data_IF_418720874544
#
_entry.id   IF_418720874544
#
_cell.length_a   1.000
_cell.length_b   1.000
_cell.length_c   1.000
_cell.angle_alpha   90.00
_cell.angle_beta   90.00
_cell.angle_gamma   90.00
#
_symmetry.space_group_name_H-M   'P 1'
#
loop_
_entity.id
_entity.type
_entity.pdbx_description
1 polymer ?
#
# COMPACT_ATOMS: atom_id res chain seq x y z
N UNK A 1 -14.75 0.91 -11.49
CA UNK A 1 -13.36 1.22 -10.82
C UNK A 1 -12.36 1.06 -11.80
N UNK A 2 -11.70 1.95 -12.09
CA UNK A 2 -10.75 2.12 -13.34
C UNK A 2 -9.80 1.07 -13.65
N UNK A 3 -9.20 0.85 -14.88
CA UNK A 3 -8.61 -0.34 -14.87
C UNK A 3 -7.08 0.02 -14.14
N UNK A 4 -6.48 0.70 -14.18
CA UNK A 4 -5.25 1.01 -13.49
C UNK A 4 -5.87 0.65 -12.36
N UNK A 5 -6.84 1.50 -10.75
CA UNK A 5 -7.01 0.61 -9.69
C UNK A 5 -7.44 -0.55 -9.70
N UNK A 6 -8.02 -1.45 -10.78
CA UNK A 6 -7.96 -2.78 -10.69
C UNK A 6 -6.62 -3.38 -11.00
N UNK A 7 -5.82 -2.85 -11.73
CA UNK A 7 -4.79 -3.88 -12.23
C UNK A 7 -3.88 -3.42 -10.96
N UNK A 8 -3.38 -2.23 -10.03
CA UNK A 8 -2.91 -2.18 -8.97
C UNK A 8 -3.14 -2.86 -8.03
N UNK A 9 -4.21 -3.03 -7.71
CA UNK A 9 -4.95 -4.44 -7.08
C UNK A 9 -4.36 -5.91 -7.51
N UNK A 10 -4.43 -6.02 -8.51
CA UNK A 10 -3.80 -7.79 -8.96
C UNK A 10 -2.28 -7.69 -8.80
N UNK A 11 -1.29 -6.29 -9.40
CA UNK A 11 -0.05 -6.27 -8.89
C UNK A 11 0.32 -6.78 -7.47
N UNK A 12 -0.42 -5.91 -6.33
CA UNK A 12 -0.55 -6.24 -5.06
C UNK A 12 -0.44 -7.82 -4.59
N UNK A 13 -1.38 -8.15 -5.32
CA UNK A 13 -1.78 -9.39 -4.85
C UNK A 13 -0.94 -10.61 -5.40
N UNK A 14 -0.48 -10.48 -6.14
CA UNK A 14 0.75 -11.01 -7.28
C UNK A 14 2.26 -10.89 -6.64
N UNK A 15 2.35 -10.08 -5.97
CA UNK A 15 3.65 -9.59 -5.60
C UNK A 15 3.44 -9.91 -4.06
N UNK A 16 2.53 -9.81 -3.68
CA UNK A 16 2.19 -10.62 -2.10
C UNK A 16 2.27 -11.77 -1.94
N UNK A 17 1.85 -12.55 -2.79
CA UNK A 17 1.67 -14.43 -3.49
C UNK A 17 3.19 -14.89 -3.55
N UNK A 18 4.16 -13.97 -4.33
CA UNK A 18 5.33 -14.90 -4.45
C UNK A 18 6.02 -14.33 -3.82
N UNK A 19 5.90 -13.66 -3.10
CA UNK A 19 7.26 -13.43 -1.53
C UNK A 19 6.93 -14.63 -0.61
N UNK A 20 5.30 -14.45 -0.74
CA UNK A 20 4.72 -15.22 0.48
C UNK A 20 5.54 -16.40 0.01
N UNK A 21 5.37 -17.04 -0.72
CA UNK A 21 5.56 -18.46 -1.24
C UNK A 21 7.14 -18.58 -1.25
N UNK A 22 7.85 -17.75 -1.76
CA UNK A 22 9.21 -18.03 -1.43
C UNK A 22 9.92 -17.63 -0.30
N UNK A 23 9.34 -16.91 0.50
CA UNK A 23 9.63 -16.94 2.02
C UNK A 23 9.24 -17.79 2.75
N UNK A 24 8.08 -18.53 2.53
CA UNK A 24 7.47 -20.05 3.66
C UNK A 24 8.31 -21.07 2.83
N UNK A 25 9.01 -21.20 2.04
CA UNK A 25 9.44 -22.32 1.28
C UNK A 25 11.13 -22.21 1.84
N UNK A 26 11.51 -21.19 2.05
CA UNK A 26 12.85 -20.99 2.95
C UNK A 26 12.67 -21.05 4.47
N UNK A 27 11.70 -20.94 5.08
CA UNK A 27 10.66 -21.05 6.41
C UNK A 27 11.21 -22.72 6.29
N UNK A 28 10.84 -23.43 5.62
CA UNK A 28 10.41 -24.60 5.90
C UNK A 28 11.97 -25.37 5.70
N UNK A 29 12.79 -24.97 4.69
CA UNK A 29 14.14 -25.08 4.46
C UNK A 29 14.76 -25.19 5.80
N UNK A 30 14.56 -24.62 6.34
CA UNK A 30 15.54 -23.64 7.56
C UNK A 30 16.72 -22.93 7.08
N UNK A 31 16.45 -22.22 5.82
CA UNK A 31 17.17 -21.01 5.49
C UNK A 31 17.18 -19.56 5.90
N UNK A 32 18.24 -19.65 6.62
CA UNK A 32 18.16 -17.88 6.94
C UNK A 32 17.92 -17.10 6.44
N UNK A 33 18.32 -17.08 4.72
CA UNK A 33 17.75 -16.27 3.86
C UNK A 33 16.42 -16.00 3.32
N UNK A 34 15.83 -15.03 4.12
CA UNK A 34 14.81 -14.21 2.94
C UNK A 34 15.61 -13.10 2.33
N UNK A 35 14.57 -13.23 1.38
CA UNK A 35 14.84 -12.76 0.05
C UNK A 35 14.64 -11.50 -0.52
N UNK A 36 13.86 -11.37 0.73
CA UNK A 36 13.31 -9.27 0.68
C UNK A 36 13.68 -8.85 2.60
N UNK A 37 14.39 -7.54 2.71
CA UNK A 37 14.47 -6.47 3.43
C UNK A 37 13.69 -5.76 3.77
N UNK A 38 11.90 -5.50 3.79
CA UNK A 38 11.00 -4.70 3.77
C UNK A 38 11.72 -3.29 3.60
N UNK A 39 11.79 -2.12 3.12
CA UNK A 39 12.38 -0.62 3.14
C UNK A 39 10.55 0.26 4.46
N UNK A 40 11.63 0.39 5.01
CA UNK A 40 10.33 1.30 6.36
C UNK A 40 9.74 0.37 6.94
N UNK A 41 10.24 -0.53 7.51
CA UNK A 41 9.34 -1.82 7.97
C UNK A 41 9.74 -2.12 9.53
N UNK A 42 10.76 -1.44 9.80
CA UNK A 42 10.55 -0.97 11.22
C UNK A 42 10.10 -0.19 12.09
N UNK A 43 10.08 0.79 10.93
CA UNK A 43 9.49 2.57 11.74
C UNK A 43 8.26 2.69 12.53
N UNK A 44 7.48 1.35 13.52
CA UNK A 44 6.40 1.32 13.85
C UNK A 44 5.45 2.39 13.51
N UNK A 45 4.36 2.83 13.73
CA UNK A 45 3.41 4.29 13.09
C UNK A 45 4.44 5.25 12.39
N UNK A 46 5.51 5.62 12.27
CA UNK A 46 5.59 6.80 11.13
C UNK A 46 6.56 6.05 10.01
N UNK A 47 6.97 4.38 9.87
CA UNK A 47 6.62 4.01 8.96
C UNK A 47 5.15 3.27 8.16
N UNK A 48 4.03 3.64 8.90
CA UNK A 48 3.07 3.09 8.23
C UNK A 48 2.52 4.98 7.37
N UNK A 49 2.68 5.88 8.10
CA UNK A 49 2.84 7.36 7.24
C UNK A 49 3.51 6.76 6.01
N UNK A 50 4.66 6.71 6.22
CA UNK A 50 5.52 6.79 5.37
C UNK A 50 5.16 6.46 3.83
N UNK A 51 4.78 4.83 4.14
CA UNK A 51 4.32 3.84 3.24
C UNK A 51 3.07 4.37 2.76
N UNK A 52 1.85 5.39 3.36
CA UNK A 52 0.69 6.04 2.97
C UNK A 52 0.87 7.18 1.65
N UNK A 53 1.99 8.20 2.58
CA UNK A 53 2.48 9.09 1.50
C UNK A 53 3.71 8.84 0.54
N UNK A 54 4.01 7.50 0.70
CA UNK A 54 5.10 7.06 -0.74
C UNK A 54 4.14 6.25 -1.48
N UNK A 55 3.38 5.61 -1.24
CA UNK A 55 2.31 5.48 -2.58
C UNK A 55 1.49 6.18 -3.18
N UNK A 56 1.22 7.05 -2.11
CA UNK A 56 0.38 8.67 -2.61
C UNK A 56 1.22 9.33 -3.80
N UNK A 57 2.39 9.76 -3.20
CA UNK A 57 3.59 11.06 -4.20
C UNK A 57 3.94 9.85 -5.33
N UNK A 58 4.11 8.46 -4.98
CA UNK A 58 4.72 7.57 -6.38
C UNK A 58 3.77 7.38 -7.20
N UNK A 59 2.36 7.28 -6.50
CA UNK A 59 1.43 7.39 -7.83
C UNK A 59 1.11 8.27 -8.47
N UNK A 60 1.17 9.34 -7.45
CA UNK A 60 1.14 11.02 -8.39
C UNK A 60 2.01 11.05 -9.47
N UNK A 61 3.32 11.14 -9.22
CA UNK A 61 4.64 11.59 -9.85
C UNK A 61 4.77 11.03 -11.44
N UNK A 62 3.64 9.89 -11.89
CA UNK A 62 3.15 9.59 -13.27
C UNK A 62 1.62 9.52 -13.30
N UNK A 63 0.78 10.43 -12.61
CA UNK A 63 -0.73 10.83 -12.98
C UNK A 63 -1.11 9.08 -12.92
N UNK A 64 -0.61 8.38 -11.57
CA UNK A 64 -1.31 7.09 -11.63
C UNK A 64 -1.28 6.02 -12.44
N UNK A 65 -0.13 6.07 -13.18
CA UNK A 65 0.54 4.60 -14.12
C UNK A 65 1.09 4.07 -13.41
N UNK A 66 1.82 4.76 -12.11
CA UNK A 66 3.00 4.14 -11.41
C UNK A 66 2.33 3.23 -10.21
N UNK A 67 0.64 3.61 -9.87
CA UNK A 67 0.00 3.07 -8.50
C UNK A 67 0.15 1.57 -8.93
N UNK A 68 0.30 0.62 -10.01
CA UNK A 68 0.63 -0.91 -9.66
C UNK A 68 2.13 -0.98 -8.87
N UNK A 69 2.53 -0.10 -9.28
CA UNK A 69 4.08 -0.38 -8.93
C UNK A 69 4.16 -0.13 -7.46
N UNK A 70 3.65 0.98 -7.12
CA UNK A 70 3.69 1.52 -5.67
C UNK A 70 2.77 0.31 -4.99
N UNK A 71 2.11 -0.32 -5.02
CA UNK A 71 1.37 -1.28 -4.71
C UNK A 71 1.71 -2.48 -4.83
N UNK A 72 2.70 -2.73 -5.98
CA UNK A 72 3.96 -3.85 -5.98
C UNK A 72 4.18 -4.01 -4.66
N UNK A 73 5.25 -2.63 -4.30
CA UNK A 73 6.12 -2.63 -3.24
C UNK A 73 5.58 -3.09 -1.52
N UNK A 74 4.44 -2.45 -1.76
CA UNK A 74 3.41 -2.75 -0.39
C UNK A 74 3.45 -4.16 -0.38
N UNK A 75 2.40 -4.74 -1.69
CA UNK A 75 2.56 -6.29 -1.52
C UNK A 75 3.78 -7.00 -0.92
N UNK A 76 4.76 -6.88 -1.77
CA UNK A 76 6.58 -7.32 -1.08
C UNK A 76 6.78 -6.97 0.29
N UNK A 77 6.59 -5.89 0.45
CA UNK A 77 6.46 -5.47 2.42
C UNK A 77 5.83 -6.23 3.08
N UNK A 78 4.54 -6.05 2.92
CA UNK A 78 3.07 -6.79 3.39
C UNK A 78 3.79 -8.35 3.50
N UNK A 79 3.84 -8.63 2.39
CA UNK A 79 4.35 -10.54 2.54
C UNK A 79 5.30 -11.02 3.08
N UNK A 80 6.54 -10.12 3.35
CA UNK A 80 7.85 -10.49 3.83
C UNK A 80 7.36 -10.23 5.46
N UNK A 81 6.44 -9.40 5.86
CA UNK A 81 6.21 -8.97 7.69
C UNK A 81 5.66 -10.02 7.47
N UNK A 82 4.48 -10.92 6.84
CA UNK A 82 3.91 -11.68 7.63
C UNK A 82 4.45 -13.21 7.49
N UNK A 83 5.32 -13.35 6.64
CA UNK A 83 6.58 -14.43 6.72
C UNK A 83 7.06 -14.73 7.76
N UNK A 84 7.62 -13.15 8.45
CA UNK A 84 8.38 -13.43 9.53
C UNK A 84 7.37 -13.67 11.09
N UNK A 85 5.95 -13.01 10.63
CA UNK A 85 5.14 -13.60 12.00
C UNK A 85 4.83 -15.10 11.92
N UNK A 86 4.72 -15.52 10.56
CA UNK A 86 4.66 -17.20 11.12
C UNK A 86 5.16 -17.98 11.45
N UNK A 87 6.63 -17.61 10.92
CA UNK A 87 7.90 -18.25 11.19
C UNK A 87 7.94 -17.96 12.76
N UNK A 88 7.41 -17.10 13.44
CA UNK A 88 7.54 -17.05 15.07
C UNK A 88 8.86 -15.89 15.24
N UNK A 89 9.32 -15.74 14.39
CA UNK A 89 10.81 -14.62 14.31
C UNK A 89 10.62 -13.13 14.44
N UNK A 90 8.96 -12.85 14.68
CA UNK A 90 8.36 -11.55 14.51
C UNK A 90 7.37 -11.09 15.29
N UNK A 91 7.93 -12.05 16.93
CA UNK A 91 6.11 -11.67 17.91
C UNK A 91 5.11 -10.76 18.01
N UNK A 92 6.15 -9.04 18.01
CA UNK A 92 5.23 -8.14 17.39
C UNK A 92 4.38 -8.00 16.70
N UNK A 93 4.51 -8.57 15.88
CA UNK A 93 3.39 -8.39 14.05
C UNK A 93 1.59 -8.98 14.78
N UNK A 94 1.03 -7.88 14.91
CA UNK A 94 -0.45 -8.25 14.84
C UNK A 94 -0.86 -8.94 13.48
N UNK A 95 -1.76 -9.51 13.61
CA UNK A 95 -2.66 -10.14 12.35
C UNK A 95 -3.23 -7.82 11.88
N UNK A 96 -3.66 -7.50 12.74
CA UNK A 96 -4.40 -5.96 12.79
C UNK A 96 -3.41 -5.31 11.38
N UNK A 97 -1.91 -5.42 11.40
CA UNK A 97 -1.06 -4.95 10.90
C UNK A 97 -1.56 -5.20 9.26
N UNK A 98 -2.41 -5.96 8.62
CA UNK A 98 -2.75 -6.12 7.57
C UNK A 98 -3.48 -4.91 7.31
N UNK A 99 -4.72 -4.70 8.16
CA UNK A 99 -5.47 -3.65 7.86
C UNK A 99 -5.07 -2.32 7.27
N UNK A 100 -3.71 -1.87 7.43
CA UNK A 100 -3.20 -0.68 7.26
C UNK A 100 -2.61 -1.15 5.92
N UNK A 101 -3.40 -1.96 4.57
CA UNK A 101 -3.23 -1.70 3.75
C UNK A 101 -4.62 -0.92 2.98
N UNK A 102 -5.75 -0.79 4.19
CA UNK A 102 -6.78 -0.02 3.47
C UNK A 102 -6.43 1.27 3.10
N UNK A 103 -5.89 2.10 3.66
CA UNK A 103 -5.78 3.52 3.54
C UNK A 103 -4.76 3.58 1.88
N UNK A 104 -4.22 2.52 2.00
CA UNK A 104 -3.05 3.07 0.73
C UNK A 104 -3.93 2.74 -0.49
N UNK A 105 -4.90 2.00 -0.42
CA UNK A 105 -5.59 1.65 -1.76
C UNK A 105 -6.27 3.01 -1.77
N UNK A 106 -6.90 3.90 -0.61
CA UNK A 106 -7.32 5.13 -0.69
C UNK A 106 -6.29 6.17 -1.39
N UNK A 107 -4.79 6.01 -1.08
CA UNK A 107 -4.12 6.92 -1.61
C UNK A 107 -4.27 6.62 -2.83
N UNK A 108 -3.54 5.29 -3.54
CA UNK A 108 -3.42 5.07 -4.73
C UNK A 108 -5.01 5.46 -5.43
N UNK A 109 -6.25 5.55 -5.21
CA UNK A 109 -7.50 6.40 -6.11
C UNK A 109 -7.38 7.66 -6.23
N UNK A 110 -6.87 8.26 -5.01
CA UNK A 110 -6.55 9.67 -4.85
C UNK A 110 -6.01 9.82 -5.92
N UNK A 111 -4.80 9.32 -6.28
CA UNK A 111 -3.20 9.94 -6.98
C UNK A 111 -4.45 8.88 -8.80
N UNK A 112 -4.78 8.29 -9.04
CA UNK A 112 -5.38 7.59 -10.39
C UNK A 112 -6.68 8.60 -10.34
N UNK A 113 -7.47 9.18 -9.53
CA UNK A 113 -8.54 10.28 -10.10
C UNK A 113 -7.84 11.81 -10.35
N UNK A 114 -7.18 11.77 -9.77
CA UNK A 114 -6.11 13.23 -9.65
C UNK A 114 -5.57 13.42 -11.42
N UNK A 115 -4.68 11.94 -11.74
CA UNK A 115 -4.14 11.50 -12.62
C UNK A 115 -4.92 11.52 -14.35
N UNK A 116 -5.99 10.82 -14.12
CA UNK A 116 -7.51 11.20 -15.19
C UNK A 116 -7.63 12.50 -15.36
N UNK A 117 -8.10 13.30 -14.31
CA UNK A 117 -8.39 14.18 -14.28
C UNK A 117 -7.62 15.69 -14.91
N UNK A 118 -6.25 15.13 -14.85
CA UNK A 118 -5.34 16.22 -15.74
C UNK A 118 -5.28 15.53 -17.08
N UNK A 119 -5.17 14.56 -17.39
CA UNK A 119 -5.20 13.51 -18.87
C UNK A 119 -6.64 13.94 -19.63
N UNK A 120 -8.21 14.36 -18.62
CA UNK A 120 -9.14 14.80 -19.63
C UNK A 120 -9.38 15.88 -19.93
N UNK A 121 -8.47 17.10 -18.96
CA UNK A 121 -8.72 18.25 -19.23
C UNK A 121 -7.65 18.41 -20.56
N UNK A 122 -6.32 17.77 -20.79
CA UNK A 122 -5.87 17.92 -21.71
C UNK A 122 -6.13 17.80 -22.98
N UNK A 123 -7.16 16.21 -23.06
CA UNK A 123 -7.69 16.47 -24.11
C UNK A 123 -9.08 16.62 -24.39
N UNK A 124 -9.34 18.08 -23.48
CA UNK A 124 -10.34 18.83 -23.90
C UNK A 124 -12.05 17.71 -23.43
N UNK A 125 -11.85 16.91 -22.71
CA UNK A 125 -13.17 15.80 -22.78
C UNK A 125 -13.57 15.98 -20.97
N UNK A 126 -13.41 16.86 -20.18
CA UNK A 126 -13.66 17.21 -18.63
C UNK A 126 -12.46 18.14 -18.18
N UNK A 127 -12.65 18.38 -17.13
CA UNK A 127 -11.80 19.38 -16.07
C UNK A 127 -10.65 18.64 -14.99
N UNK A 128 -9.77 19.21 -15.09
CA UNK A 128 -8.86 19.05 -14.09
C UNK A 128 -9.21 19.40 -12.00
N UNK A 129 -10.34 19.97 -12.13
CA UNK A 129 -10.92 20.37 -11.13
C UNK A 129 -12.08 19.40 -10.64
N UNK A 130 -12.71 18.31 -11.64
CA UNK A 130 -13.32 16.99 -11.07
C UNK A 130 -12.14 16.33 -10.84
N UNK A 131 -11.22 15.64 -11.08
CA UNK A 131 -10.56 14.98 -11.12
C UNK A 131 -9.87 15.33 -9.08
N UNK A 132 -9.62 16.61 -9.25
CA UNK A 132 -9.12 17.40 -8.03
C UNK A 132 -9.78 16.93 -7.07
N UNK A 133 -11.59 17.21 -7.02
CA UNK A 133 -12.10 16.92 -6.07
C UNK A 133 -12.29 15.39 -5.60
N UNK A 134 -12.42 14.42 -6.77
CA UNK A 134 -12.58 13.37 -6.17
C UNK A 134 -10.63 12.62 -5.54
N UNK A 135 -9.74 13.24 -5.61
CA UNK A 135 -8.73 13.28 -5.23
C UNK A 135 -8.44 13.49 -3.75
N UNK A 136 -8.86 14.53 -3.62
CA UNK A 136 -9.35 14.84 -2.15
C UNK A 136 -10.23 13.90 -1.32
N UNK A 137 -11.78 13.92 -2.02
CA UNK A 137 -12.50 12.64 -1.15
C UNK A 137 -11.10 11.54 -1.02
N UNK A 138 -10.89 10.80 -1.45
CA UNK A 138 -10.20 9.71 -1.52
C UNK A 138 -8.87 9.76 -0.26
N UNK A 139 -7.97 10.57 -0.42
CA UNK A 139 -7.16 11.28 0.37
C UNK A 139 -7.60 11.35 1.50
N UNK A 140 -8.59 11.93 1.71
CA UNK A 140 -9.09 12.57 2.72
C UNK A 140 -9.62 11.43 3.43
N UNK A 141 -10.76 10.76 2.85
CA UNK A 141 -10.74 8.82 3.56
C UNK A 141 -9.72 8.34 3.90
N UNK A 142 -8.76 8.19 3.02
CA UNK A 142 -7.35 7.13 3.58
C UNK A 142 -6.81 7.81 4.20
N UNK A 143 -6.62 9.56 4.77
CA UNK A 143 -5.84 9.70 6.38
C UNK A 143 -6.63 9.74 6.77
N UNK A 144 -8.17 9.64 7.19
CA UNK A 144 -8.91 9.58 8.56
C UNK A 144 -8.77 8.27 8.72
N UNK A 145 -9.37 7.36 8.11
CA UNK A 145 -8.68 5.85 8.29
C UNK A 145 -7.36 5.40 8.72
N UNK A 146 -6.43 5.97 8.23
CA UNK A 146 -5.15 5.77 8.75
C UNK A 146 -5.04 6.35 10.28
N UNK A 147 -5.57 7.26 10.31
CA UNK A 147 -5.09 8.18 11.70
C UNK A 147 -6.28 6.89 12.48
N UNK A 148 -7.10 6.76 12.24
CA UNK A 148 -8.23 5.92 12.92
C UNK A 148 -7.44 4.41 13.55
N UNK A 149 -7.29 3.83 12.32
CA UNK A 149 -6.17 2.72 12.41
C UNK A 149 -5.25 2.56 13.49
N UNK A 150 -4.00 3.39 13.59
CA UNK A 150 -3.10 3.54 14.15
C UNK A 150 -3.40 4.23 15.51
N UNK A 151 -4.85 4.90 15.76
CA UNK A 151 -4.97 4.93 17.34
C UNK A 151 -5.57 3.64 17.77
N UNK A 152 -6.71 3.17 17.21
CA UNK A 152 -6.87 1.62 17.40
C UNK A 152 -5.74 1.10 17.71
N UNK A 153 -4.59 0.97 17.21
CA UNK A 153 -3.42 0.02 17.16
C UNK A 153 -2.70 0.57 18.55
N UNK A 154 -2.61 1.91 18.97
CA UNK A 154 -2.06 2.10 20.29
C UNK A 154 -3.01 1.53 21.54
N UNK A 155 -4.17 1.65 21.49
CA UNK A 155 -4.91 1.23 22.10
C UNK A 155 -4.75 -0.46 22.22
N UNK A 156 -4.95 -1.50 21.36
CA UNK A 156 -4.99 -2.71 21.17
C UNK A 156 -3.76 -3.03 21.34
N UNK A 157 -2.14 -2.52 21.86
CA UNK A 157 -1.19 -3.24 22.00
C UNK A 157 -0.72 -3.44 23.26
N UNK A 158 -2.12 -3.75 24.25
CA UNK A 158 -2.25 -4.48 25.80
C UNK A 158 -2.20 -5.95 25.63
#
# INVERSE_FOLDING_TARGET
>A
MNSLSFFSVIVFFACFAAVFFINSQAIQNNSNLFSFTPPYAENGVIGVFNAFFFVFVFSLLFFGFTAPVAMGVQGLVLASKYSYFIAGLNKNFSYWSFAFIIPQFFAVFAAVSLGEGVIKDYTGKGSVYEGWNEAIKFFSIGLAVLILMVLIQNFTRF
#
